data_IF_796610192185
#
_entry.id   IF_796610192185
#
_cell.length_a   1.000
_cell.length_b   1.000
_cell.length_c   1.000
_cell.angle_alpha   90.00
_cell.angle_beta   90.00
_cell.angle_gamma   90.00
#
_symmetry.space_group_name_H-M   'P 1'
#
loop_
_entity.id
_entity.type
_entity.pdbx_description
1 polymer ?
#
# COMPACT_ATOMS: atom_id res chain seq x y z
N UNK A 1 26.82 23.25 -28.42
CA UNK A 1 25.84 22.93 -28.95
C UNK A 1 25.89 21.50 -28.15
N UNK A 2 25.43 21.73 -26.78
CA UNK A 2 24.80 20.45 -26.35
C UNK A 2 23.64 19.97 -26.35
N UNK A 3 23.16 18.68 -26.61
CA UNK A 3 21.94 18.26 -26.71
C UNK A 3 22.05 17.39 -25.08
N UNK A 4 21.40 18.27 -24.06
CA UNK A 4 20.42 18.24 -22.82
C UNK A 4 18.87 17.51 -23.46
N UNK A 5 18.74 16.34 -23.74
CA UNK A 5 17.17 15.85 -24.32
C UNK A 5 17.29 14.16 -24.24
N UNK A 6 17.11 13.76 -23.24
CA UNK A 6 17.09 12.71 -23.07
C UNK A 6 16.25 11.89 -22.09
N UNK A 7 15.49 12.69 -21.25
CA UNK A 7 14.94 12.41 -19.82
C UNK A 7 13.74 12.24 -19.49
N UNK A 8 12.98 13.36 -20.99
CA UNK A 8 11.28 13.63 -20.23
C UNK A 8 10.73 12.46 -21.04
N UNK A 9 11.09 11.64 -21.73
CA UNK A 9 10.01 10.20 -21.76
C UNK A 9 10.08 9.37 -20.33
N UNK A 10 10.53 9.69 -19.27
CA UNK A 10 9.56 9.19 -17.80
C UNK A 10 8.54 9.51 -17.76
N UNK A 11 8.49 10.67 -18.15
CA UNK A 11 6.74 10.99 -18.26
C UNK A 11 5.38 10.60 -18.91
N UNK A 12 6.33 9.96 -20.26
CA UNK A 12 5.67 8.72 -20.44
C UNK A 12 4.90 7.54 -19.88
N UNK A 13 5.51 7.07 -19.35
CA UNK A 13 5.59 5.70 -18.43
C UNK A 13 4.62 6.14 -17.70
N UNK A 14 4.78 6.92 -16.48
CA UNK A 14 4.04 7.61 -15.65
C UNK A 14 2.13 7.38 -16.28
N UNK A 15 1.96 8.05 -17.01
CA UNK A 15 0.48 8.35 -17.57
C UNK A 15 -0.36 6.51 -17.90
N UNK A 16 0.27 5.87 -17.90
CA UNK A 16 -0.22 4.21 -18.49
C UNK A 16 -0.11 3.36 -16.95
N UNK A 17 0.35 3.80 -15.99
CA UNK A 17 0.45 3.33 -14.89
C UNK A 17 -1.02 4.02 -13.98
N UNK A 18 -1.59 5.10 -14.18
CA UNK A 18 -2.78 4.98 -13.24
C UNK A 18 -4.14 4.65 -13.25
N UNK A 19 -4.19 4.10 -14.98
CA UNK A 19 -5.56 4.03 -15.80
C UNK A 19 -5.89 2.66 -15.75
N UNK A 20 -4.91 1.49 -15.28
CA UNK A 20 -5.98 0.31 -15.03
C UNK A 20 -5.99 -0.90 -13.66
N UNK A 21 -6.06 0.32 -12.87
CA UNK A 21 -6.25 -0.44 -11.67
C UNK A 21 -7.80 -0.39 -10.68
N UNK A 22 -8.72 -0.11 -12.19
CA UNK A 22 -10.20 -0.29 -12.27
C UNK A 22 -10.84 -2.04 -12.02
N UNK A 23 -9.83 -2.95 -12.17
CA UNK A 23 -10.20 -4.08 -12.19
C UNK A 23 -9.94 -4.83 -11.76
N UNK A 24 -9.50 -4.70 -10.63
CA UNK A 24 -9.02 -6.03 -9.39
C UNK A 24 -10.54 -6.87 -9.04
N UNK A 25 -10.57 -7.78 -9.71
CA UNK A 25 -11.38 -8.77 -8.91
C UNK A 25 -11.82 -8.84 -7.98
N UNK A 26 -12.84 -8.54 -7.02
CA UNK A 26 -12.48 -9.08 -5.64
C UNK A 26 -13.15 -10.90 -6.02
N UNK A 27 -12.18 -11.64 -5.81
CA UNK A 27 -12.80 -13.03 -5.57
C UNK A 27 -12.50 -13.29 -3.71
N UNK A 28 -12.95 -12.50 -3.24
CA UNK A 28 -13.06 -13.25 -1.79
C UNK A 28 -14.07 -14.59 -1.84
N UNK A 29 -13.09 -16.26 -1.78
CA UNK A 29 -13.49 -16.84 -1.68
C UNK A 29 -14.30 -16.75 -0.44
N UNK A 30 -15.48 -16.50 0.10
CA UNK A 30 -16.69 -17.30 0.94
C UNK A 30 -16.67 -18.46 0.82
N UNK A 31 -15.70 -20.10 1.21
CA UNK A 31 -16.17 -21.06 1.23
C UNK A 31 -17.39 -21.63 2.22
N UNK A 32 -18.40 -22.15 0.69
CA UNK A 32 -18.86 -22.73 1.56
C UNK A 32 -18.84 -23.87 2.29
N UNK A 33 -19.19 -24.09 3.72
CA UNK A 33 -19.08 -25.18 4.59
C UNK A 33 -20.48 -25.66 4.54
N UNK A 34 -20.14 -26.97 3.88
CA UNK A 34 -20.79 -27.93 3.40
C UNK A 34 -20.88 -28.92 4.86
N UNK A 35 -22.21 -28.92 5.23
CA UNK A 35 -22.50 -29.75 6.77
C UNK A 35 -22.49 -31.42 5.79
N UNK A 36 -21.94 -32.48 6.74
CA UNK A 36 -22.55 -33.40 6.62
C UNK A 36 -22.64 -34.28 8.15
N UNK A 37 -23.89 -34.50 8.11
CA UNK A 37 -24.50 -35.30 9.39
C UNK A 37 -23.93 -36.30 9.93
N UNK A 38 -24.03 -36.42 11.88
CA UNK A 38 -23.75 -37.96 12.02
C UNK A 38 -24.10 -38.33 13.66
N UNK A 39 -25.51 -38.39 13.75
CA UNK A 39 -25.92 -38.49 14.60
C UNK A 39 -25.29 -39.39 15.94
N UNK A 40 -26.24 -38.86 16.81
CA UNK A 40 -25.79 -39.88 17.87
C UNK A 40 -26.92 -40.07 19.09
N UNK A 41 -28.15 -40.22 19.72
CA UNK A 41 -28.94 -40.37 20.43
C UNK A 41 -28.21 -41.10 22.22
N UNK A 42 -28.89 -40.21 23.22
CA UNK A 42 -29.42 -41.14 24.03
C UNK A 42 -29.31 -39.97 25.60
N UNK A 43 -30.62 -39.29 25.91
CA UNK A 43 -31.59 -40.27 27.21
C UNK A 43 -30.89 -39.49 28.49
N UNK A 44 -31.82 -38.65 28.93
CA UNK A 44 -32.97 -39.07 29.95
C UNK A 44 -31.84 -39.07 31.30
N UNK A 45 -32.01 -37.99 32.59
CA UNK A 45 -32.68 -38.22 33.45
C UNK A 45 -32.76 -36.70 34.31
N UNK A 46 -33.85 -36.91 35.09
CA UNK A 46 -34.10 -35.95 36.13
C UNK A 46 -33.31 -35.82 37.36
N UNK A 47 -33.33 -34.79 38.32
CA UNK A 47 -34.20 -34.77 39.42
C UNK A 47 -33.72 -33.06 40.15
N UNK A 48 -34.98 -33.14 41.00
CA UNK A 48 -34.60 -32.10 41.79
C UNK A 48 -34.28 -32.18 43.24
N UNK A 49 -33.57 -30.83 44.07
CA UNK A 49 -33.83 -30.38 45.02
C UNK A 49 -33.68 -29.45 45.70
N UNK A 50 -34.21 -28.56 46.25
CA UNK A 50 -34.62 -27.63 46.31
C UNK A 50 -33.36 -27.05 47.76
N UNK A 51 -33.08 -25.91 47.83
CA UNK A 51 -32.95 -25.00 49.19
C UNK A 51 -32.29 -23.74 48.90
N UNK A 52 -32.67 -22.56 49.51
CA UNK A 52 -31.78 -21.17 49.68
C UNK A 52 -31.61 -21.28 51.49
N UNK A 53 -30.92 -20.04 51.80
CA UNK A 53 -30.19 -19.08 51.35
C UNK A 53 -28.94 -18.96 52.39
N UNK A 54 -28.12 -18.28 51.83
CA UNK A 54 -27.22 -17.45 52.30
C UNK A 54 -26.32 -16.44 52.04
N UNK A 55 -26.67 -14.84 52.58
CA UNK A 55 -25.59 -14.14 51.81
C UNK A 55 -24.41 -14.47 51.98
N UNK A 56 -22.98 -13.70 51.03
CA UNK A 56 -22.17 -13.01 51.15
C UNK A 56 -21.69 -12.29 50.20
N UNK A 57 -21.20 -10.70 50.23
CA UNK A 57 -20.72 -9.97 49.61
C UNK A 57 -20.09 -10.57 48.48
N UNK A 58 -20.22 -10.71 47.15
CA UNK A 58 -19.07 -10.80 46.31
C UNK A 58 -18.94 -9.59 45.33
N UNK A 59 -17.77 -9.36 45.64
CA UNK A 59 -17.27 -8.19 44.84
C UNK A 59 -17.71 -7.75 43.62
N UNK A 60 -17.65 -6.94 42.97
CA UNK A 60 -17.97 -6.41 41.28
C UNK A 60 -16.65 -6.84 40.57
N UNK A 61 -16.28 -8.08 40.58
CA UNK A 61 -15.34 -8.48 39.47
C UNK A 61 -15.73 -7.38 37.95
N UNK A 62 -15.11 -6.96 38.07
CA UNK A 62 -14.69 -5.63 36.59
C UNK A 62 -15.35 -7.09 35.24
N UNK A 63 -16.65 -6.98 34.74
CA UNK A 63 -16.85 -7.97 34.09
C UNK A 63 -16.17 -7.28 33.01
N UNK A 64 -15.31 -7.80 32.14
CA UNK A 64 -14.69 -7.38 30.71
C UNK A 64 -16.08 -7.40 29.92
N UNK A 65 -15.75 -6.09 29.62
CA UNK A 65 -16.95 -5.53 28.30
C UNK A 65 -16.38 -6.66 27.23
N UNK A 66 -17.49 -7.45 26.97
CA UNK A 66 -17.43 -8.47 25.49
C UNK A 66 -16.91 -7.54 24.63
N UNK A 67 -15.92 -7.35 23.30
CA UNK A 67 -15.74 -6.85 22.76
C UNK A 67 -16.96 -6.63 21.86
N UNK A 68 -17.25 -5.43 21.43
CA UNK A 68 -18.47 -4.94 20.51
C UNK A 68 -18.33 -5.70 19.57
N UNK A 69 -19.44 -6.39 19.18
CA UNK A 69 -19.68 -6.83 17.91
C UNK A 69 -20.03 -5.97 16.92
N UNK A 70 -19.60 -7.15 15.59
CA UNK A 70 -19.37 -6.48 14.32
C UNK A 70 -20.86 -5.43 14.11
N UNK A 71 -21.76 -5.59 14.46
CA UNK A 71 -23.29 -5.31 14.42
C UNK A 71 -23.11 -3.56 14.93
N UNK A 72 -22.65 -3.30 16.12
CA UNK A 72 -22.36 -2.33 16.87
C UNK A 72 -21.38 -1.04 16.71
N UNK A 73 -20.82 -1.82 15.11
CA UNK A 73 -19.61 -0.97 15.20
C UNK A 73 -20.37 0.90 14.29
N UNK A 74 -19.40 1.67 14.13
CA UNK A 74 -20.10 2.62 14.06
C UNK A 74 -18.59 3.80 13.16
N UNK A 75 -18.96 5.00 12.45
CA UNK A 75 -18.09 5.63 11.92
C UNK A 75 -16.82 5.84 12.73
N UNK A 76 -15.57 5.79 11.88
CA UNK A 76 -14.39 6.11 13.43
C UNK A 76 -14.45 4.53 13.67
N UNK A 77 -14.64 3.63 13.97
CA UNK A 77 -14.49 2.12 14.89
C UNK A 77 -13.42 1.47 13.60
N UNK A 78 -12.60 1.03 14.15
CA UNK A 78 -11.23 0.16 13.45
C UNK A 78 -11.53 -1.20 14.00
N UNK A 79 -11.80 -2.10 13.15
CA UNK A 79 -12.12 -3.73 13.12
C UNK A 79 -11.06 -4.70 12.97
N UNK A 80 -10.82 -5.82 13.47
CA UNK A 80 -10.03 -6.99 12.60
C UNK A 80 -10.59 -8.30 12.80
N UNK A 81 -10.15 -8.81 12.24
CA UNK A 81 -10.93 -10.61 12.04
C UNK A 81 -9.49 -11.42 12.13
N UNK A 82 -10.03 -12.54 12.28
CA UNK A 82 -8.69 -13.75 12.09
C UNK A 82 -9.30 -14.23 10.03
N UNK A 83 -8.35 -14.58 9.61
CA UNK A 83 -8.48 -15.22 8.42
C UNK A 83 -7.89 -16.76 8.10
N UNK A 84 -8.57 -17.49 7.71
CA UNK A 84 -8.44 -18.48 7.27
C UNK A 84 -7.75 -19.32 6.29
N UNK A 85 -6.94 -20.37 6.18
CA UNK A 85 -6.23 -20.68 4.99
C UNK A 85 -7.13 -20.34 4.07
N UNK A 86 -8.51 -20.89 4.07
CA UNK A 86 -9.28 -20.85 2.79
C UNK A 86 -10.00 -18.91 2.59
N UNK A 87 -9.36 -18.51 3.61
CA UNK A 87 -9.58 -17.09 3.24
C UNK A 87 -11.25 -16.53 3.53
N UNK A 88 -11.67 -17.49 4.85
CA UNK A 88 -13.08 -17.22 5.52
C UNK A 88 -12.79 -16.03 6.71
N UNK A 89 -13.19 -15.81 7.25
CA UNK A 89 -13.09 -14.47 8.05
C UNK A 89 -13.90 -14.69 9.37
N UNK A 90 -13.22 -14.79 10.49
CA UNK A 90 -14.21 -15.45 12.18
C UNK A 90 -13.42 -14.06 13.00
N UNK A 91 -13.95 -14.08 13.95
CA UNK A 91 -13.91 -13.35 15.43
C UNK A 91 -13.79 -11.79 14.92
N UNK A 92 -14.61 -11.37 14.49
CA UNK A 92 -14.95 -9.89 14.29
C UNK A 92 -14.63 -9.09 15.26
N UNK A 93 -14.07 -8.39 15.43
CA UNK A 93 -13.45 -7.63 17.22
C UNK A 93 -13.68 -6.06 16.68
N UNK A 94 -13.81 -4.88 17.37
CA UNK A 94 -13.63 -3.40 17.57
C UNK A 94 -11.97 -3.27 17.88
N UNK A 95 -11.30 -2.86 17.57
CA UNK A 95 -9.95 -2.59 18.13
C UNK A 95 -9.78 -1.03 18.14
N UNK A 96 -8.82 -0.68 19.28
CA UNK A 96 -8.27 0.81 18.79
C UNK A 96 -7.55 1.05 17.57
N UNK A 97 -8.06 2.11 17.07
CA UNK A 97 -7.04 2.24 15.72
C UNK A 97 -5.68 2.61 15.31
N UNK A 98 -4.83 3.10 16.93
CA UNK A 98 -3.51 2.76 16.83
C UNK A 98 -2.91 1.17 16.96
N UNK A 99 -4.11 0.26 17.00
CA UNK A 99 -3.56 -0.98 16.84
C UNK A 99 -3.47 -1.40 15.69
N UNK A 100 -3.15 -2.67 15.17
CA UNK A 100 -3.13 -3.21 14.08
C UNK A 100 -4.73 -3.92 13.61
N UNK A 101 -5.10 -3.02 12.64
CA UNK A 101 -6.89 -3.19 12.03
C UNK A 101 -6.85 -3.74 10.77
N UNK A 102 -7.77 -4.22 10.13
CA UNK A 102 -8.07 -4.81 9.12
C UNK A 102 -9.17 -3.68 8.17
N UNK A 103 -10.03 -2.94 9.16
CA UNK A 103 -10.82 -2.31 7.99
C UNK A 103 -11.63 -0.87 9.47
N UNK A 104 -11.40 0.25 8.47
CA UNK A 104 -11.57 1.76 9.21
C UNK A 104 -12.93 1.68 8.94
N UNK A 105 -14.18 2.19 9.96
CA UNK A 105 -16.06 1.99 9.71
C UNK A 105 -15.97 3.39 9.43
N UNK A 106 -16.75 3.92 7.87
CA UNK A 106 -16.55 5.26 7.68
C UNK A 106 -18.48 5.19 8.09
N UNK A 107 -19.00 4.61 7.24
CA UNK A 107 -20.57 4.52 7.43
C UNK A 107 -20.96 3.24 7.82
N UNK A 108 -22.30 2.96 8.94
CA UNK A 108 -23.10 1.84 8.77
C UNK A 108 -24.59 2.01 8.31
N UNK A 109 -24.45 0.91 7.77
CA UNK A 109 -25.86 1.16 6.67
C UNK A 109 -26.94 -0.28 7.36
N UNK A 110 -28.09 0.40 7.42
CA UNK A 110 -29.42 -0.66 7.89
C UNK A 110 -30.18 -0.85 6.72
N UNK A 111 -30.03 -1.76 5.97
CA UNK A 111 -30.20 -2.66 4.37
C UNK A 111 -31.49 -3.30 4.61
N UNK A 112 -32.13 -3.30 6.09
CA UNK A 112 -33.65 -3.29 6.16
C UNK A 112 -34.50 -2.29 6.00
N UNK A 113 -34.09 -1.16 6.02
CA UNK A 113 -34.60 0.22 5.83
C UNK A 113 -34.80 0.92 4.04
N UNK A 114 -34.27 -0.47 3.25
CA UNK A 114 -34.77 -0.47 2.17
C UNK A 114 -36.11 -0.95 1.68
N UNK A 115 -36.88 -0.74 0.82
CA UNK A 115 -38.10 -1.04 0.38
C UNK A 115 -38.19 -2.17 -0.56
N UNK A 116 -37.49 -2.92 -0.28
CA UNK A 116 -36.94 -3.57 -1.31
C UNK A 116 -37.16 -5.41 -0.76
N UNK A 117 -37.30 -6.44 -1.47
CA UNK A 117 -37.49 -7.76 -1.02
C UNK A 117 -36.48 -8.45 -0.59
N UNK A 118 -35.51 -7.92 -1.38
CA UNK A 118 -34.37 -8.38 -1.24
C UNK A 118 -33.29 -8.26 0.14
N UNK A 119 -33.89 -7.42 1.13
CA UNK A 119 -33.23 -7.55 2.20
C UNK A 119 -34.19 -7.91 3.20
N UNK A 120 -35.24 -8.02 3.13
CA UNK A 120 -36.14 -9.03 3.96
C UNK A 120 -36.17 -10.48 4.87
N UNK A 121 -36.61 -10.46 5.72
CA UNK A 121 -36.42 -11.35 6.67
C UNK A 121 -35.65 -12.91 6.15
N UNK A 122 -36.41 -13.00 4.75
CA UNK A 122 -36.00 -14.64 4.34
C UNK A 122 -35.17 -13.99 3.28
N UNK A 123 -34.37 -12.83 3.07
CA UNK A 123 -33.69 -12.84 1.75
C UNK A 123 -32.49 -13.54 2.09
N UNK A 124 -31.94 -14.28 0.85
CA UNK A 124 -30.66 -14.54 0.62
C UNK A 124 -29.13 -13.77 1.18
N UNK A 125 -28.37 -13.89 1.56
CA UNK A 125 -27.10 -12.98 1.89
C UNK A 125 -26.84 -12.76 0.46
N UNK A 126 -26.49 -11.41 -0.03
CA UNK A 126 -26.02 -10.87 -1.17
C UNK A 126 -24.60 -11.83 -1.49
N UNK A 127 -24.80 -11.76 -2.79
CA UNK A 127 -23.35 -12.55 -3.54
C UNK A 127 -22.14 -11.51 -3.57
N UNK A 128 -20.95 -11.92 -3.95
CA UNK A 128 -20.19 -11.01 -4.21
C UNK A 128 -20.42 -9.95 -5.36
N UNK A 129 -20.73 -10.81 -6.16
CA UNK A 129 -21.39 -8.81 -7.13
C UNK A 129 -22.39 -8.35 -6.82
N UNK A 130 -23.74 -8.77 -5.83
CA UNK A 130 -24.56 -7.42 -5.46
C UNK A 130 -23.95 -6.77 -4.43
N UNK A 131 -22.34 -7.36 -3.56
CA UNK A 131 -22.01 -6.70 -2.74
C UNK A 131 -21.03 -5.48 -3.10
N UNK A 132 -20.42 -5.65 -4.19
CA UNK A 132 -19.63 -4.88 -5.12
C UNK A 132 -20.69 -3.59 -5.49
N UNK A 133 -22.08 -3.90 -6.13
CA UNK A 133 -23.00 -3.18 -6.38
C UNK A 133 -23.34 -2.62 -5.05
N UNK A 134 -22.89 -2.26 -3.85
CA UNK A 134 -23.95 -2.35 -2.79
C UNK A 134 -22.75 -0.81 -2.15
N UNK A 135 -21.51 -1.75 -2.63
CA UNK A 135 -20.46 -0.95 -1.83
C UNK A 135 -20.32 0.37 -2.96
N UNK A 136 -20.69 0.34 -4.23
CA UNK A 136 -20.28 1.48 -5.28
C UNK A 136 -21.83 2.29 -5.01
N UNK A 137 -23.37 1.89 -4.73
CA UNK A 137 -24.14 2.65 -4.43
C UNK A 137 -24.37 3.30 -2.96
N UNK A 138 -23.81 2.46 -1.83
CA UNK A 138 -23.98 3.15 -0.56
C UNK A 138 -22.72 3.33 0.36
N UNK A 139 -21.36 2.63 -0.37
CA UNK A 139 -20.33 3.18 0.31
C UNK A 139 -19.20 4.30 -0.36
N UNK A 140 -19.38 4.53 -1.32
CA UNK A 140 -18.50 5.04 -2.03
C UNK A 140 -18.78 6.70 -1.56
N UNK A 141 -19.41 7.41 -1.99
CA UNK A 141 -19.69 8.81 -1.93
C UNK A 141 -19.88 8.73 0.05
N UNK A 142 -20.23 8.16 0.18
CA UNK A 142 -20.23 8.32 2.06
C UNK A 142 -19.09 8.00 2.60
N UNK A 143 -17.94 7.35 1.81
CA UNK A 143 -16.61 6.73 2.55
C UNK A 143 -15.68 8.40 2.52
N UNK A 144 -16.09 8.71 0.72
CA UNK A 144 -15.40 10.07 0.67
C UNK A 144 -15.71 11.38 1.66
N UNK A 145 -17.05 11.29 1.88
CA UNK A 145 -17.50 12.27 2.90
C UNK A 145 -16.89 12.41 3.90
N UNK A 146 -17.00 10.90 4.36
CA UNK A 146 -16.48 10.44 6.34
C UNK A 146 -14.67 11.01 6.00
N UNK A 147 -14.00 11.29 5.03
CA UNK A 147 -12.52 11.46 4.83
C UNK A 147 -12.57 12.68 4.40
N UNK A 148 -13.60 13.71 4.56
CA UNK A 148 -13.56 15.50 4.11
C UNK A 148 -13.07 15.28 1.97
N UNK A 149 -13.35 14.58 1.77
CA UNK A 149 -12.98 14.41 0.36
C UNK A 149 -11.22 13.80 0.01
N UNK A 150 -10.49 14.03 1.10
CA UNK A 150 -9.19 13.32 1.21
C UNK A 150 -9.00 12.08 1.26
N UNK A 151 -9.62 11.15 -0.07
CA UNK A 151 -8.96 10.22 -0.06
C UNK A 151 -8.43 9.63 -1.56
N UNK A 152 -7.53 8.99 -1.33
CA UNK A 152 -6.24 8.80 -2.65
C UNK A 152 -7.16 7.88 -3.69
N UNK A 153 -7.79 7.83 -4.87
CA UNK A 153 -7.94 6.74 -5.46
C UNK A 153 -6.70 5.53 -5.88
N UNK A 154 -5.88 6.18 -6.01
CA UNK A 154 -4.29 5.63 -6.54
C UNK A 154 -3.62 5.03 -5.08
N UNK A 155 -4.02 5.64 -4.06
CA UNK A 155 -3.49 5.19 -2.79
C UNK A 155 -3.59 3.57 -2.50
N UNK A 156 -3.14 3.53 -1.39
CA UNK A 156 -3.21 2.06 -0.64
C UNK A 156 -4.71 1.56 0.10
N UNK A 157 -5.32 2.34 -0.01
CA UNK A 157 -6.72 2.40 1.02
C UNK A 157 -8.27 2.32 0.14
N UNK A 158 -8.48 1.12 -0.18
CA UNK A 158 -9.73 0.76 -0.88
C UNK A 158 -10.74 1.37 -0.14
N UNK A 159 -11.80 1.42 -0.98
CA UNK A 159 -13.55 1.87 -0.08
C UNK A 159 -14.01 0.13 -0.50
N UNK A 160 -14.64 -0.12 0.85
CA UNK A 160 -14.82 -1.53 0.77
C UNK A 160 -16.18 -1.80 1.35
N UNK A 161 -16.93 -2.88 1.66
CA UNK A 161 -17.86 -2.95 2.18
C UNK A 161 -18.04 -4.48 2.87
N UNK A 162 -18.38 -4.61 4.13
CA UNK A 162 -18.75 -5.91 4.89
C UNK A 162 -20.15 -6.05 5.26
N UNK A 163 -20.60 -7.21 5.21
CA UNK A 163 -21.94 -7.85 5.27
C UNK A 163 -21.58 -8.61 6.41
N UNK A 164 -22.77 -8.38 7.34
CA UNK A 164 -22.52 -9.55 8.72
C UNK A 164 -22.25 -11.22 8.22
N UNK A 165 -21.63 -11.82 8.87
CA UNK A 165 -21.27 -13.24 8.84
C UNK A 165 -22.79 -13.93 8.61
N UNK A 166 -22.62 -14.94 7.61
CA UNK A 166 -23.82 -15.92 7.42
C UNK A 166 -25.00 -15.99 8.56
N UNK A 167 -24.42 -17.08 9.63
CA UNK A 167 -24.88 -16.98 10.56
C UNK A 167 -26.12 -15.79 11.15
N UNK A 168 -25.30 -14.56 11.28
CA UNK A 168 -25.81 -13.13 11.55
C UNK A 168 -26.70 -12.76 10.99
N UNK A 169 -26.70 -13.17 9.33
CA UNK A 169 -27.38 -12.52 8.37
C UNK A 169 -28.96 -13.35 8.38
N UNK A 170 -29.02 -14.24 8.80
CA UNK A 170 -29.71 -15.99 8.50
C UNK A 170 -30.73 -15.29 9.93
N UNK A 171 -30.16 -14.37 11.41
CA UNK A 171 -30.78 -14.22 12.26
C UNK A 171 -31.47 -12.67 12.26
N UNK A 172 -31.23 -12.27 10.75
CA UNK A 172 -32.13 -11.12 10.69
C UNK A 172 -31.07 -9.69 10.76
N UNK A 173 -29.62 -10.03 10.64
CA UNK A 173 -28.80 -8.82 10.70
C UNK A 173 -28.64 -8.30 9.20
N UNK A 174 -28.89 -6.82 9.12
CA UNK A 174 -28.74 -6.13 8.06
C UNK A 174 -28.01 -5.02 7.70
N UNK A 175 -26.97 -5.31 8.83
CA UNK A 175 -25.92 -4.05 8.96
C UNK A 175 -24.83 -4.29 7.56
N UNK A 176 -24.28 -3.08 6.70
CA UNK A 176 -23.62 -3.09 6.06
C UNK A 176 -22.99 -1.68 6.88
N UNK A 177 -21.44 -2.35 6.59
CA UNK A 177 -20.23 -1.49 7.09
C UNK A 177 -19.80 -1.09 5.74
N UNK A 178 -19.38 0.37 5.69
CA UNK A 178 -18.74 1.05 4.55
C UNK A 178 -17.59 1.40 5.05
N UNK A 179 -16.66 0.92 4.23
CA UNK A 179 -15.06 2.00 5.35
C UNK A 179 -13.85 1.76 4.40
N UNK A 180 -12.91 1.48 4.96
CA UNK A 180 -11.87 1.78 4.11
C UNK A 180 -10.54 0.06 4.96
N UNK A 181 -9.89 -0.24 3.81
CA UNK A 181 -9.32 -1.43 3.96
C UNK A 181 -7.78 -1.51 3.08
N UNK A 182 -7.01 -1.86 3.05
CA UNK A 182 -5.68 -2.31 2.08
C UNK A 182 -5.91 -3.54 2.12
N UNK A 183 -5.24 -4.33 0.94
CA UNK A 183 -5.18 -5.18 0.02
C UNK A 183 -4.10 -5.89 -0.31
N UNK A 184 -3.87 -6.92 -0.69
CA UNK A 184 -2.32 -7.76 -1.02
C UNK A 184 -3.10 -7.57 -2.66
N UNK A 185 -2.12 -8.14 -3.12
CA UNK A 185 -1.90 -8.40 -4.79
C UNK A 185 -3.22 -9.27 -5.31
N UNK A 186 -3.58 -9.93 -4.21
CA UNK A 186 -4.53 -11.21 -4.29
C UNK A 186 -6.12 -10.58 -3.46
N UNK A 187 -6.04 -9.29 -3.48
CA UNK A 187 -7.15 -9.05 -2.66
C UNK A 187 -7.45 -9.15 -1.38
N UNK A 188 -6.89 -9.61 -0.36
CA UNK A 188 -6.61 -10.15 0.62
C UNK A 188 -6.23 -9.29 1.49
N UNK A 189 -8.01 -8.58 2.98
CA UNK A 189 -6.99 -7.53 3.66
C UNK A 189 -6.03 -7.69 4.14
N UNK A 190 -5.63 -6.74 4.21
CA UNK A 190 -3.98 -6.26 4.78
C UNK A 190 -4.22 -5.41 6.41
N UNK A 191 -3.26 -5.90 7.52
CA UNK A 191 -3.35 -5.16 8.86
C UNK A 191 -2.89 -3.68 8.23
N UNK A 192 -3.64 -2.05 8.71
CA UNK A 192 -3.05 -1.52 8.95
C UNK A 192 -2.98 -0.43 10.44
N UNK A 193 -2.40 0.58 10.45
CA UNK A 193 -2.34 1.35 11.76
C UNK A 193 -2.19 2.60 11.71
N UNK A 194 -3.06 3.42 13.01
CA UNK A 194 -3.73 4.38 12.40
C UNK A 194 -4.93 5.05 11.80
N UNK A 195 -6.00 5.65 11.76
CA UNK A 195 -6.84 6.62 11.19
C UNK A 195 -6.81 7.20 9.75
N UNK A 196 -7.35 6.36 8.68
CA UNK A 196 -7.20 6.58 7.30
C UNK A 196 -7.09 8.15 6.79
N UNK A 197 -7.51 9.16 7.45
CA UNK A 197 -7.37 10.41 7.49
C UNK A 197 -6.12 11.02 8.62
N UNK A 198 -5.39 10.67 8.98
CA UNK A 198 -4.31 11.00 9.46
C UNK A 198 -2.78 10.52 9.06
N UNK A 199 -2.97 9.04 8.34
CA UNK A 199 -1.91 8.40 7.63
C UNK A 199 -1.57 8.92 6.43
N UNK A 200 -0.40 8.34 6.03
CA UNK A 200 0.02 8.89 4.57
C UNK A 200 -0.77 7.52 3.70
N UNK A 201 -1.45 8.00 2.56
CA UNK A 201 -2.13 7.45 2.02
C UNK A 201 -1.49 6.73 0.75
N UNK A 202 0.02 6.92 0.67
CA UNK A 202 0.78 6.52 -0.74
C UNK A 202 0.73 4.81 -0.55
N UNK A 203 0.68 4.48 -1.81
CA UNK A 203 1.36 2.92 -1.82
C UNK A 203 2.98 2.88 -1.87
N UNK A 204 3.51 2.35 -0.94
CA UNK A 204 5.02 2.06 -1.59
C UNK A 204 5.26 1.37 -0.60
N UNK A 205 6.18 0.75 -1.17
CA UNK A 205 7.36 -0.83 -0.67
C UNK A 205 8.17 -0.60 0.03
N UNK A 206 8.66 -1.55 1.04
CA UNK A 206 9.54 -1.31 1.95
C UNK A 206 11.06 -1.59 1.26
N UNK A 207 12.11 -0.10 2.02
CA UNK A 207 13.61 -0.83 1.77
C UNK A 207 13.71 -2.05 1.60
N UNK A 208 14.66 -2.82 0.95
CA UNK A 208 15.04 -4.08 0.74
C UNK A 208 14.27 -5.33 -0.33
N UNK A 209 12.33 -4.63 -0.67
CA UNK A 209 11.63 -5.45 -1.32
C UNK A 209 12.41 -5.04 -2.48
N UNK A 210 12.02 -6.05 -3.71
CA UNK A 210 12.08 -6.23 -4.71
C UNK A 210 11.12 -6.25 -5.64
N UNK A 211 10.60 -5.48 -6.90
CA UNK A 211 9.35 -5.64 -7.95
C UNK A 211 9.70 -5.99 -9.14
N UNK A 212 8.54 -6.65 -9.35
CA UNK A 212 8.12 -7.33 -10.87
C UNK A 212 7.75 -6.17 -11.30
N UNK A 213 7.82 -6.30 -12.51
CA UNK A 213 6.55 -5.05 -13.30
C UNK A 213 6.02 -5.92 -14.43
N UNK A 214 5.06 -7.00 -14.46
CA UNK A 214 4.32 -7.02 -15.79
C UNK A 214 4.14 -6.60 -17.27
N UNK A 215 3.68 -7.22 -18.01
CA UNK A 215 3.30 -6.30 -19.03
C UNK A 215 2.14 -5.80 -19.23
N UNK A 216 1.51 -5.50 -18.12
CA UNK A 216 0.61 -4.42 -17.88
C UNK A 216 0.73 -3.11 -17.14
N UNK A 217 2.10 -2.75 -17.02
CA UNK A 217 3.08 -2.18 -16.06
C UNK A 217 2.57 -2.67 -14.73
N UNK A 218 1.76 -3.33 -13.77
CA UNK A 218 1.68 -3.67 -12.41
C UNK A 218 2.97 -4.44 -12.01
N UNK A 219 3.36 -3.19 -10.94
CA UNK A 219 4.37 -3.70 -9.99
C UNK A 219 3.91 -4.77 -8.50
N UNK A 220 4.46 -6.14 -8.92
CA UNK A 220 4.67 -6.64 -7.84
C UNK A 220 5.72 -6.90 -6.90
N UNK A 221 5.49 -7.13 -5.84
CA UNK A 221 6.62 -7.72 -4.53
C UNK A 221 6.87 -8.69 -4.80
N UNK A 222 8.40 -8.96 -5.43
CA UNK A 222 8.82 -10.43 -5.25
C UNK A 222 10.40 -10.60 -4.27
N UNK A 223 10.59 -11.79 -4.35
CA UNK A 223 11.90 -12.66 -3.81
C UNK A 223 12.79 -11.85 -4.49
N UNK A 224 14.00 -11.47 -3.76
CA UNK A 224 15.13 -10.45 -4.53
C UNK A 224 15.84 -11.81 -5.48
N UNK A 225 15.39 -12.81 -4.96
CA UNK A 225 16.36 -14.34 -5.60
C UNK A 225 15.66 -14.87 -7.21
N UNK A 226 14.06 -13.90 -7.37
CA UNK A 226 13.52 -14.08 -8.58
C UNK A 226 13.84 -13.00 -9.21
N UNK A 227 13.45 -12.76 -10.74
CA UNK A 227 13.50 -11.94 -11.71
C UNK A 227 12.54 -10.59 -11.61
N UNK A 228 13.03 -9.60 -11.30
CA UNK A 228 12.88 -8.16 -10.90
C UNK A 228 13.37 -6.76 -11.46
N UNK A 229 12.73 -5.99 -11.54
CA UNK A 229 13.04 -4.42 -12.40
C UNK A 229 13.70 -3.89 -11.56
N UNK A 230 13.06 -3.70 -10.10
CA UNK A 230 13.37 -2.71 -9.31
C UNK A 230 13.79 -3.09 -8.04
N UNK A 231 14.66 -2.52 -7.21
CA UNK A 231 14.72 -2.92 -5.61
C UNK A 231 14.69 -1.55 -4.91
N UNK A 232 13.92 -1.42 -3.94
CA UNK A 232 13.74 -0.41 -2.98
C UNK A 232 14.57 0.27 -2.33
N UNK A 233 15.01 1.28 -2.10
CA UNK A 233 15.86 1.83 -1.63
C UNK A 233 15.76 2.45 -0.32
N UNK A 234 14.29 3.10 -0.49
CA UNK A 234 14.28 4.19 0.83
C UNK A 234 12.50 4.92 -0.03
N UNK A 235 11.43 5.20 1.64
CA UNK A 235 11.01 5.73 1.38
C UNK A 235 11.09 7.24 1.52
N UNK A 236 10.31 7.99 0.62
CA UNK A 236 10.58 9.53 0.40
C UNK A 236 9.34 10.61 0.83
N UNK A 237 9.35 10.92 1.94
CA UNK A 237 8.00 11.71 2.46
C UNK A 237 8.51 13.22 2.38
N UNK A 238 7.77 13.45 1.13
CA UNK A 238 7.87 14.59 0.72
C UNK A 238 7.47 16.10 1.22
N UNK A 239 6.56 15.53 2.16
CA UNK A 239 5.90 16.74 3.04
C UNK A 239 6.93 17.13 4.28
N UNK A 240 7.70 16.67 4.35
CA UNK A 240 9.10 16.61 5.33
C UNK A 240 9.56 18.06 4.61
N UNK A 241 9.55 18.34 3.39
CA UNK A 241 10.59 18.97 2.69
C UNK A 241 9.62 20.53 2.45
N UNK A 242 8.19 20.20 2.20
CA UNK A 242 6.92 21.06 1.70
C UNK A 242 5.94 20.97 2.81
N UNK A 243 6.21 21.60 4.19
CA UNK A 243 5.09 21.49 4.86
C UNK A 243 3.93 22.42 4.66
N UNK A 244 4.13 23.32 3.96
CA UNK A 244 3.42 24.57 3.54
C UNK A 244 2.00 23.97 2.25
N UNK A 245 2.47 22.66 1.64
CA UNK A 245 1.55 22.30 0.64
C UNK A 245 2.08 22.11 -1.21
N UNK A 246 1.21 21.82 -1.31
CA UNK A 246 2.40 21.32 -3.11
C UNK A 246 3.15 22.14 -3.58
N UNK A 247 4.45 21.95 -3.66
CA UNK A 247 5.13 22.60 -4.54
C UNK A 247 4.88 22.68 -6.18
N UNK A 248 6.15 23.40 -6.28
CA UNK A 248 6.44 23.44 -7.93
C UNK A 248 6.50 22.07 -8.17
N UNK A 249 6.32 21.67 -9.69
CA UNK A 249 6.99 19.90 -9.91
C UNK A 249 8.32 20.19 -9.96
N UNK A 250 8.91 20.88 -10.85
CA UNK A 250 10.30 20.87 -10.77
C UNK A 250 10.85 21.24 -9.15
N UNK A 251 10.55 21.43 -8.78
CA UNK A 251 11.19 21.87 -7.17
C UNK A 251 10.72 20.28 -5.99
N UNK A 252 9.76 19.90 -6.60
CA UNK A 252 9.55 18.66 -5.84
C UNK A 252 10.29 17.14 -6.41
N UNK A 253 10.48 17.46 -7.79
CA UNK A 253 11.47 16.41 -8.99
C UNK A 253 13.02 16.45 -8.37
N UNK A 254 13.32 17.52 -8.35
CA UNK A 254 14.33 18.08 -7.87
C UNK A 254 14.92 17.32 -6.02
N UNK A 255 14.11 17.72 -5.20
CA UNK A 255 13.81 17.36 -4.33
C UNK A 255 14.37 15.81 -4.19
N UNK A 256 13.13 15.33 -4.53
CA UNK A 256 13.33 13.80 -5.12
C UNK A 256 14.34 13.17 -5.29
N UNK A 257 15.08 13.67 -6.76
CA UNK A 257 16.07 13.62 -7.29
C UNK A 257 17.32 13.42 -6.22
N UNK A 258 17.61 14.45 -5.64
CA UNK A 258 18.95 14.74 -4.36
C UNK A 258 18.48 13.69 -3.74
N UNK A 259 17.52 13.34 -2.95
CA UNK A 259 17.57 12.42 -1.87
C UNK A 259 17.13 11.03 -2.22
N UNK A 260 16.69 10.87 -3.20
CA UNK A 260 17.15 9.47 -3.81
C UNK A 260 18.19 8.90 -4.15
N UNK A 261 18.67 10.04 -5.09
CA UNK A 261 20.65 9.56 -5.30
C UNK A 261 21.46 9.69 -4.20
N UNK A 262 21.36 10.27 -3.07
CA UNK A 262 22.12 10.54 -1.80
C UNK A 262 21.59 8.79 -1.02
N UNK A 263 20.40 8.60 -1.36
CA UNK A 263 20.13 7.79 -0.53
C UNK A 263 20.39 6.02 -0.74
N UNK A 264 20.48 5.99 -2.42
CA UNK A 264 20.83 4.97 -3.06
C UNK A 264 22.14 4.74 -3.04
N UNK A 265 23.41 5.74 -2.97
CA UNK A 265 24.78 5.74 -2.18
C UNK A 265 24.76 5.28 -0.83
N UNK A 266 23.62 5.49 -0.01
CA UNK A 266 23.59 5.38 1.46
C UNK A 266 23.66 3.41 1.60
N UNK A 267 22.37 3.04 0.85
CA UNK A 267 21.94 1.96 0.58
C UNK A 267 22.88 1.12 0.18
N UNK A 268 23.77 1.53 -0.89
CA UNK A 268 25.20 0.70 -1.07
C UNK A 268 26.56 0.46 -0.87
N UNK A 269 26.40 1.44 0.06
CA UNK A 269 27.50 1.91 1.04
C UNK A 269 28.60 2.44 0.72
N UNK A 270 27.94 3.25 -0.37
CA UNK A 270 29.20 4.39 -1.13
C UNK A 270 28.70 4.58 -2.01
N UNK A 271 29.09 5.73 -3.36
CA UNK A 271 29.50 6.00 -4.68
C UNK A 271 29.93 5.24 -5.15
N UNK A 272 30.88 5.06 -4.92
CA UNK A 272 31.50 4.23 -6.10
C UNK A 272 31.14 2.84 -6.22
N UNK A 273 30.41 2.32 -4.48
CA UNK A 273 29.57 0.79 -5.05
C UNK A 273 27.98 1.42 -6.17
N UNK A 274 27.92 2.39 -5.81
CA UNK A 274 26.54 2.97 -7.29
C UNK A 274 27.27 2.64 -8.70
N UNK A 275 28.10 3.34 -8.16
CA UNK A 275 29.06 3.47 -9.65
C UNK A 275 29.63 2.25 -10.36
N UNK A 276 30.16 1.41 -9.46
CA UNK A 276 30.63 -0.14 -9.70
C UNK A 276 29.35 -1.02 -9.97
N UNK A 277 28.09 -0.70 -9.31
CA UNK A 277 27.09 -1.56 -9.82
C UNK A 277 26.07 -1.26 -10.58
N UNK A 278 26.45 -0.44 -11.76
CA UNK A 278 25.99 0.25 -12.85
C UNK A 278 24.64 0.28 -13.20
N UNK A 279 23.95 -0.02 -11.67
CA UNK A 279 22.25 0.74 -11.65
C UNK A 279 22.55 2.79 -11.46
N UNK A 280 21.21 2.69 -11.62
CA UNK A 280 20.59 4.08 -11.49
C UNK A 280 19.80 4.44 -10.67
N UNK A 281 19.57 5.42 -9.91
CA UNK A 281 18.15 5.66 -8.61
C UNK A 281 17.08 5.72 -9.54
N UNK A 282 15.86 5.88 -9.35
CA UNK A 282 14.91 5.54 -9.86
C UNK A 282 13.55 5.82 -8.59
N UNK A 283 13.16 6.69 -9.14
CA UNK A 283 12.00 7.34 -8.11
C UNK A 283 10.38 7.38 -8.75
N UNK A 284 9.20 7.70 -7.82
CA UNK A 284 7.79 8.01 -8.32
C UNK A 284 8.00 9.43 -7.76
N UNK A 285 6.73 9.73 -8.78
CA UNK A 285 6.01 11.39 -8.62
C UNK A 285 4.64 11.04 -7.94
N UNK A 286 4.95 12.40 -7.13
CA UNK A 286 3.77 12.93 -6.48
C UNK A 286 2.60 13.79 -7.29
N UNK A 287 1.65 13.31 -7.73
CA UNK A 287 0.87 13.95 -8.57
C UNK A 287 -0.06 14.85 -7.40
N UNK A 288 -0.28 16.30 -7.94
CA UNK A 288 -1.46 17.20 -6.97
C UNK A 288 -2.42 16.57 -6.36
N UNK A 289 -3.06 15.85 -7.74
CA UNK A 289 -4.38 14.98 -6.55
C UNK A 289 -4.06 13.80 -5.81
N UNK A 290 -3.17 13.49 -5.54
CA UNK A 290 -2.70 12.30 -4.45
C UNK A 290 -2.10 13.19 -3.41
N UNK A 291 -1.46 14.34 -3.68
CA UNK A 291 -1.20 14.90 -2.74
C UNK A 291 -2.49 15.50 -1.77
N UNK A 292 -3.70 16.02 -2.14
CA UNK A 292 -4.20 16.81 -2.39
C UNK A 292 -5.51 16.10 -1.03
N UNK A 293 -5.31 14.58 -1.98
CA UNK A 293 -5.88 13.55 -1.12
C UNK A 293 -5.60 13.09 0.20
N UNK A 294 -4.38 12.95 0.09
CA UNK A 294 -3.83 12.74 1.46
C UNK A 294 -2.27 11.33 1.47
N UNK A 295 -2.08 11.21 0.22
CA UNK A 295 -0.60 10.84 -0.25
C UNK A 295 0.17 11.65 0.52
N UNK A 296 1.65 11.38 0.64
CA UNK A 296 2.64 12.43 1.01
C UNK A 296 3.63 11.50 0.98
N UNK A 297 4.25 10.48 0.39
CA UNK A 297 5.22 9.86 0.18
C UNK A 297 5.79 9.01 -0.98
N UNK A 298 6.80 8.47 -2.04
CA UNK A 298 6.94 8.11 -2.92
C UNK A 298 8.30 6.73 -2.72
N UNK A 299 8.42 5.81 -3.68
CA UNK A 299 9.99 5.14 -3.23
C UNK A 299 11.04 5.52 -3.99
N UNK A 300 12.22 5.42 -3.66
CA UNK A 300 13.62 5.43 -4.21
C UNK A 300 13.15 4.53 -4.68
N UNK A 301 14.50 3.70 -5.80
CA UNK A 301 14.25 2.70 -6.37
C UNK A 301 15.78 2.78 -6.56
N UNK A 302 16.58 1.21 -7.07
CA UNK A 302 17.54 0.83 -8.24
C UNK A 302 16.77 0.42 -9.19
N UNK A 303 17.58 1.12 -10.22
CA UNK A 303 17.51 -0.04 -11.45
C UNK A 303 18.33 -0.34 -12.53
N UNK A 304 18.28 -1.07 -13.42
CA UNK A 304 19.07 -0.95 -14.51
C UNK A 304 18.29 -0.64 -15.72
N UNK A 305 19.02 0.83 -16.53
CA UNK A 305 18.51 1.03 -17.56
C UNK A 305 18.57 0.81 -19.32
N UNK A 306 18.12 -0.37 -19.72
CA UNK A 306 18.24 -1.11 -21.38
C UNK A 306 17.35 0.01 -22.46
N UNK A 307 17.85 1.14 -22.92
CA UNK A 307 17.62 2.05 -23.80
C UNK A 307 16.13 2.35 -23.56
N UNK A 308 16.07 3.28 -22.44
CA UNK A 308 14.17 3.05 -22.03
C UNK A 308 13.63 1.85 -21.83
N UNK A 309 14.18 0.78 -21.16
CA UNK A 309 13.54 -0.31 -20.89
C UNK A 309 13.85 -0.95 -19.48
N UNK A 310 13.42 -1.58 -18.54
CA UNK A 310 13.95 -1.76 -17.42
C UNK A 310 14.48 -3.43 -17.56
N UNK A 311 15.86 -3.73 -17.51
CA UNK A 311 16.85 -4.41 -17.68
C UNK A 311 16.24 -5.72 -15.95
N UNK A 312 15.98 -7.07 -16.47
CA UNK A 312 15.81 -7.79 -15.63
C UNK A 312 17.03 -8.14 -14.48
N UNK A 313 16.96 -7.72 -12.83
CA UNK A 313 17.50 -7.96 -12.20
C UNK A 313 17.13 -9.70 -11.20
N UNK A 314 18.32 -9.50 -10.52
CA UNK A 314 18.52 -11.60 -10.32
C UNK A 314 19.25 -10.93 -8.67
N UNK A 315 19.11 -11.03 -7.66
CA UNK A 315 19.54 -10.64 -6.22
C UNK A 315 19.41 -9.51 -5.81
N UNK A 316 19.97 -9.07 -4.99
CA UNK A 316 20.13 -7.71 -3.86
C UNK A 316 21.12 -7.11 -5.18
N UNK A 317 20.91 -5.90 -4.99
CA UNK A 317 22.12 -4.95 -5.08
C UNK A 317 22.80 -4.76 -3.67
N UNK A 318 22.11 -5.19 -2.37
CA UNK A 318 22.64 -4.80 -1.12
C UNK A 318 23.59 -5.49 -1.10
N UNK A 319 23.65 -7.28 -1.91
CA UNK A 319 24.99 -8.23 -1.68
C UNK A 319 26.19 -7.44 -2.69
N UNK A 320 26.39 -6.63 -3.40
CA UNK A 320 27.25 -6.01 -3.85
C UNK A 320 27.22 -6.36 -5.53
N UNK A 321 27.94 -6.67 -6.10
CA UNK A 321 28.05 -6.63 -7.40
C UNK A 321 28.34 -8.07 -7.57
N UNK A 322 28.81 -9.27 -6.44
CA UNK A 322 28.52 -10.74 -7.12
C UNK A 322 27.40 -11.36 -6.59
N UNK A 323 26.78 -10.11 -5.91
CA UNK A 323 25.06 -10.95 -5.46
C UNK A 323 24.20 -10.75 -6.27
N UNK A 324 24.39 -9.78 -7.41
CA UNK A 324 23.40 -9.87 -8.14
C UNK A 324 23.93 -9.87 -9.82
N UNK A 325 22.75 -10.55 -10.71
CA UNK A 325 22.82 -10.21 -12.17
C UNK A 325 21.83 -9.29 -12.87
N UNK A 326 22.47 -9.19 -13.69
CA UNK A 326 21.58 -7.90 -14.67
C UNK A 326 21.52 -8.81 -16.49
N UNK A 327 20.03 -9.20 -16.70
CA UNK A 327 19.74 -10.13 -17.90
C UNK A 327 20.70 -11.31 -17.69
N UNK A 328 21.03 -11.91 -16.21
CA UNK A 328 21.41 -13.00 -16.77
C UNK A 328 23.07 -13.28 -16.13
N UNK A 329 23.62 -11.71 -16.42
CA UNK A 329 24.64 -11.74 -16.26
C UNK A 329 25.68 -10.75 -15.30
N UNK A 330 26.56 -11.09 -14.69
CA UNK A 330 27.29 -10.09 -13.41
C UNK A 330 27.02 -8.46 -13.82
N UNK A 331 26.60 -7.85 -13.38
CA UNK A 331 27.43 -6.33 -13.49
C UNK A 331 28.85 -5.97 -14.43
N UNK A 332 28.68 -5.07 -15.62
CA UNK A 332 29.86 -5.22 -16.03
C UNK A 332 31.02 -4.20 -15.36
N UNK A 333 32.15 -4.54 -15.26
CA UNK A 333 32.86 -3.94 -14.34
C UNK A 333 33.24 -2.34 -15.27
N UNK A 334 33.20 -1.74 -14.22
CA UNK A 334 33.62 -0.16 -14.45
C UNK A 334 35.16 0.39 -14.73
N UNK A 335 35.19 1.06 -15.11
CA UNK A 335 36.96 1.57 -14.93
C UNK A 335 37.19 2.24 -13.44
N UNK A 336 38.27 1.89 -13.04
CA UNK A 336 38.19 2.60 -11.58
C UNK A 336 38.50 4.31 -11.96
N UNK A 337 37.70 4.77 -11.40
CA UNK A 337 37.74 6.45 -11.29
C UNK A 337 39.04 6.73 -10.78
N UNK A 338 39.72 7.52 -11.41
CA UNK A 338 41.04 7.88 -10.97
C UNK A 338 41.59 9.36 -11.45
N UNK A 339 41.44 10.32 -10.68
CA UNK A 339 41.24 10.12 -8.77
C UNK A 339 40.14 10.43 -8.73
N UNK A 340 39.76 9.45 -7.78
CA UNK A 340 38.45 9.75 -6.99
C UNK A 340 38.02 10.97 -6.77
N UNK A 341 37.00 11.51 -6.80
CA UNK A 341 36.86 13.00 -6.55
C UNK A 341 36.72 13.06 -5.06
N UNK A 342 37.37 14.02 -4.56
CA UNK A 342 37.68 14.32 -3.19
C UNK A 342 36.40 14.79 -2.95
N UNK A 343 35.26 15.04 -2.57
CA UNK A 343 34.03 15.81 -2.00
C UNK A 343 34.17 16.89 -1.57
N UNK A 344 35.46 17.13 -0.86
CA UNK A 344 36.44 18.29 -0.19
C UNK A 344 37.30 19.04 -1.15
N UNK A 345 37.65 18.46 -2.46
CA UNK A 345 38.21 19.03 -3.66
C UNK A 345 37.13 20.31 -4.18
N UNK A 346 37.55 21.76 -4.10
CA UNK A 346 37.20 22.39 -5.06
C UNK A 346 37.51 22.52 -6.36
N UNK A 347 36.95 22.93 -7.23
CA UNK A 347 37.06 22.71 -8.45
C UNK A 347 38.13 23.64 -8.69
N UNK A 348 39.19 23.30 -9.18
CA UNK A 348 40.80 23.80 -9.76
C UNK A 348 40.02 25.11 -10.69
N UNK A 349 40.04 26.22 -10.28
CA UNK A 349 39.46 27.59 -10.87
C UNK A 349 40.23 27.01 -12.52
N UNK A 350 39.46 26.90 -13.22
CA UNK A 350 39.79 27.19 -14.50
C UNK A 350 40.26 28.45 -15.03
N UNK A 351 41.36 28.86 -15.11
CA UNK A 351 42.12 29.42 -15.39
C UNK A 351 42.21 30.50 -16.54
N UNK A 352 41.09 31.21 -16.86
CA UNK A 352 41.04 31.82 -17.94
C UNK A 352 41.62 32.78 -18.66
N UNK A 353 43.20 32.34 -19.05
CA UNK A 353 44.21 32.90 -19.60
C UNK A 353 44.81 32.04 -20.62
N UNK A 354 44.25 32.31 -21.82
CA UNK A 354 45.19 32.35 -23.16
C UNK A 354 43.71 32.76 -24.47
N UNK A 355 43.25 33.94 -24.47
CA UNK A 355 42.84 34.48 -25.61
C UNK A 355 43.73 34.99 -26.49
N UNK A 356 43.44 34.16 -27.89
CA UNK A 356 44.47 34.31 -28.65
C UNK A 356 44.21 35.93 -29.34
N UNK A 357 45.39 36.21 -29.31
CA UNK A 357 45.59 37.72 -29.74
C UNK A 357 45.43 37.49 -31.70
N UNK A 358 44.52 37.85 -31.84
CA UNK A 358 44.07 38.11 -33.17
C UNK A 358 44.93 39.00 -34.01
N UNK A 359 46.29 39.26 -34.47
CA UNK A 359 47.08 39.75 -35.64
C UNK A 359 45.91 40.26 -36.51
N UNK A 360 45.72 41.57 -36.69
CA UNK A 360 44.96 42.41 -37.70
C UNK A 360 45.74 42.64 -38.70
N UNK A 361 45.51 43.03 -39.80
CA UNK A 361 46.48 43.14 -41.48
C UNK A 361 46.66 44.25 -41.25
N UNK A 362 47.57 45.44 -41.48
CA UNK A 362 47.50 46.89 -42.13
C UNK A 362 47.12 46.62 -43.56
N UNK A 363 45.96 47.68 -44.23
CA UNK A 363 46.00 48.57 -44.77
C UNK A 363 44.69 48.91 -45.18
#
# INVERSE_FOLDING_TARGET
>A
MSTSSAWRSASAVRIVLVATLAAATFLAAYGLVNDTSGGGTSAASSESASAAPDSDSADPSAAQAKPASFTSASAGACMTWSLAADGSASGFEQVSCGEPHRFEVSTREDLSAYPTSEFGPNAERPDVTRQNALREELCESTTVSYLEGKWDPNGRYDIASILPPAEAWEQGDRTLLCGLQTTDAAGVPQESTGKVSQVDQAVVAQPGECRRVDDQNVLTTVPCAEPHQLETVSIINVAQKFPGGYPADADMDTFIQDTCTQNSMDYLGGEENLYQSTLKPFWGSMSRESWDAGSRSVNCSLIHDNAGSFSTLTGSAKDGRDGMTIDGAPPTEQPKRNPLRDPNSQPADANPSAAPTADAPAQ
#
